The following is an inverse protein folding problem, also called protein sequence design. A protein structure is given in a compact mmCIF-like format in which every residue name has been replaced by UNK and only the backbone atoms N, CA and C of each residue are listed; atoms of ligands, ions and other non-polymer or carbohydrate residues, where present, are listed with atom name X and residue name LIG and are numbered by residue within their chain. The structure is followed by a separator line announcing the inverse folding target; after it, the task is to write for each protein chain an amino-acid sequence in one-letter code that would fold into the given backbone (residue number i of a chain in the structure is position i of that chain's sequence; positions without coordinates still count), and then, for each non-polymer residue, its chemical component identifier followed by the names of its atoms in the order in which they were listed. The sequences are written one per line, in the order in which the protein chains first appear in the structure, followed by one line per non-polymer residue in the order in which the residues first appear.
data_IF_737541937106
#
_entry.id   IF_737541937106
#
_cell.length_a   1.000
_cell.length_b   1.000
_cell.length_c   1.000
_cell.angle_alpha   90.00
_cell.angle_beta   90.00
_cell.angle_gamma   90.00
#
_symmetry.space_group_name_H-M   'P 1'
#
loop_
_entity.id
_entity.type
_entity.pdbx_description
1 polymer ?
#
# COMPACT_ATOMS: atom_id res chain seq x y z
N UNK A 1 26.06 0.35 34.24
CA UNK A 1 25.16 1.16 34.16
C UNK A 1 24.49 -0.30 34.31
N UNK A 2 23.21 -0.70 35.43
CA UNK A 2 22.90 -1.93 35.41
C UNK A 2 21.19 -1.52 35.11
N UNK A 3 20.87 -2.70 34.72
CA UNK A 3 19.44 -2.78 34.25
C UNK A 3 18.63 -3.08 35.18
N UNK A 4 17.32 -2.31 35.44
CA UNK A 4 16.09 -2.95 36.20
C UNK A 4 15.06 -3.55 35.60
N UNK A 5 14.72 -4.67 35.96
CA UNK A 5 13.87 -5.33 35.59
C UNK A 5 13.10 -5.03 36.79
N UNK A 6 11.43 -4.93 36.60
CA UNK A 6 10.73 -5.47 36.66
C UNK A 6 9.12 -5.42 36.38
N UNK A 7 8.94 -7.13 37.19
CA UNK A 7 7.86 -8.40 36.99
C UNK A 7 6.97 -7.64 37.73
N UNK A 8 5.66 -7.89 37.48
CA UNK A 8 4.51 -8.24 38.15
C UNK A 8 3.35 -7.70 37.31
N UNK A 9 1.65 -7.99 37.27
CA UNK A 9 1.65 -9.75 37.95
C UNK A 9 0.42 -9.96 36.71
N UNK A 10 0.23 -11.58 36.79
CA UNK A 10 -0.70 -12.24 36.28
C UNK A 10 -2.16 -11.80 37.05
N UNK A 11 -3.09 -11.27 36.56
CA UNK A 11 -4.64 -11.23 37.31
C UNK A 11 -5.23 -12.86 36.51
N UNK A 12 -5.76 -13.24 37.53
CA UNK A 12 -6.74 -14.71 37.35
C UNK A 12 -7.73 -14.69 38.36
N UNK A 13 -9.17 -14.54 38.04
CA UNK A 13 -10.53 -14.37 39.03
C UNK A 13 -10.33 -15.45 39.48
N UNK A 14 -10.56 -15.78 40.84
CA UNK A 14 -11.19 -17.31 41.55
C UNK A 14 -12.53 -17.19 41.57
N UNK A 15 -12.77 -18.37 41.22
CA UNK A 15 -14.33 -18.93 40.93
C UNK A 15 -14.54 -19.49 42.87
N UNK A 16 -15.57 -18.55 42.89
CA UNK A 16 -16.69 -19.26 43.96
C UNK A 16 -18.24 -19.09 43.39
N UNK A 17 -18.32 -20.77 43.78
CA UNK A 17 -20.06 -21.09 44.14
C UNK A 17 -20.81 -20.86 45.11
N UNK A 18 -22.20 -20.78 45.16
CA UNK A 18 -23.46 -20.88 45.99
C UNK A 18 -24.09 -19.52 46.28
N UNK A 19 -25.04 -19.07 45.80
CA UNK A 19 -26.58 -20.03 45.34
C UNK A 19 -27.49 -18.66 45.27
N UNK A 20 -28.61 -18.72 45.09
CA UNK A 20 -29.65 -19.99 44.79
C UNK A 20 -30.36 -19.65 43.00
N UNK A 21 -31.40 -20.73 42.93
CA UNK A 21 -32.31 -20.75 41.72
C UNK A 21 -33.36 -19.76 42.17
N UNK A 22 -33.89 -19.26 41.10
CA UNK A 22 -34.97 -19.10 40.43
C UNK A 22 -35.79 -17.76 41.11
N UNK A 23 -36.21 -16.88 41.03
CA UNK A 23 -36.89 -15.60 40.64
C UNK A 23 -37.48 -14.78 39.66
N UNK A 24 -38.64 -15.04 38.63
CA UNK A 24 -39.36 -14.46 37.66
C UNK A 24 -38.57 -13.51 36.41
N UNK A 25 -38.43 -14.70 35.63
CA UNK A 25 -38.34 -13.28 34.17
C UNK A 25 -39.50 -12.15 34.07
N UNK A 26 -39.24 -11.17 34.80
CA UNK A 26 -39.99 -9.94 33.83
C UNK A 26 -40.01 -9.62 32.30
N UNK A 27 -40.76 -9.91 31.41
CA UNK A 27 -40.48 -9.52 30.01
C UNK A 27 -39.56 -8.03 30.17
N UNK A 28 -38.58 -7.86 29.22
CA UNK A 28 -38.17 -6.72 29.08
C UNK A 28 -38.91 -5.47 28.46
N UNK A 29 -38.94 -4.73 28.90
CA UNK A 29 -39.89 -3.58 28.22
C UNK A 29 -39.53 -3.22 26.75
N UNK A 30 -40.45 -3.29 25.07
CA UNK A 30 -40.16 -3.01 24.20
C UNK A 30 -39.06 -1.62 24.37
N UNK A 31 -38.39 -1.50 24.34
CA UNK A 31 -37.39 -0.50 23.53
C UNK A 31 -37.85 0.12 22.14
N UNK A 32 -38.37 1.09 21.73
CA UNK A 32 -38.68 1.14 20.33
C UNK A 32 -37.15 0.93 19.86
N UNK A 33 -37.73 0.02 18.44
CA UNK A 33 -36.63 -0.62 17.41
C UNK A 33 -36.33 0.71 17.14
N UNK A 34 -34.83 1.39 16.99
CA UNK A 34 -33.86 1.49 16.71
C UNK A 34 -34.18 1.29 14.96
N UNK A 35 -34.40 2.08 14.27
CA UNK A 35 -35.08 1.73 12.95
C UNK A 35 -33.39 1.55 12.45
N UNK A 36 -33.05 0.32 11.76
CA UNK A 36 -31.44 0.57 10.80
C UNK A 36 -31.85 1.51 9.60
N UNK A 37 -32.07 2.43 9.95
CA UNK A 37 -32.10 3.45 8.41
C UNK A 37 -30.47 3.22 7.43
N UNK A 38 -31.03 2.25 6.69
CA UNK A 38 -30.22 2.15 5.52
C UNK A 38 -30.53 3.47 4.58
N UNK A 39 -29.78 5.09 5.42
CA UNK A 39 -29.57 5.69 4.39
C UNK A 39 -29.16 5.02 3.09
N UNK A 40 -30.12 6.02 2.14
CA UNK A 40 -30.19 5.86 0.57
C UNK A 40 -28.87 6.39 0.08
N UNK A 41 -28.04 5.73 -0.60
CA UNK A 41 -26.58 6.47 -0.72
C UNK A 41 -27.03 7.75 -1.84
N UNK A 42 -26.44 8.91 -2.07
CA UNK A 42 -26.54 9.83 -3.05
C UNK A 42 -26.29 9.09 -4.75
N UNK A 43 -26.80 9.80 -5.12
CA UNK A 43 -26.64 9.42 -7.13
C UNK A 43 -25.03 9.56 -7.16
N UNK A 44 -24.25 10.41 -6.59
CA UNK A 44 -22.89 10.93 -6.50
C UNK A 44 -22.07 9.63 -6.38
N UNK A 45 -22.72 9.04 -4.90
CA UNK A 45 -21.89 8.05 -4.51
C UNK A 45 -22.27 6.78 -5.07
N UNK A 46 -23.54 6.50 -6.08
CA UNK A 46 -23.67 5.37 -6.26
C UNK A 46 -22.53 5.80 -7.90
N UNK A 47 -22.20 6.53 -7.88
CA UNK A 47 -21.61 6.98 -9.66
C UNK A 47 -20.12 6.60 -9.35
N UNK A 48 -19.51 7.14 -8.26
CA UNK A 48 -18.46 6.91 -7.80
C UNK A 48 -18.33 5.51 -7.64
N UNK A 49 -18.83 5.00 -6.48
CA UNK A 49 -18.79 3.38 -6.77
C UNK A 49 -18.91 2.27 -7.87
N UNK A 50 -19.68 2.83 -8.82
CA UNK A 50 -19.41 2.51 -10.18
C UNK A 50 -18.28 2.55 -10.87
N UNK A 51 -17.72 3.86 -11.17
CA UNK A 51 -16.50 4.04 -11.28
C UNK A 51 -15.36 3.08 -10.75
N UNK A 52 -15.50 3.02 -9.27
CA UNK A 52 -14.27 2.78 -8.96
C UNK A 52 -14.51 0.61 -9.30
N UNK A 53 -15.63 -0.05 -9.40
CA UNK A 53 -15.89 -1.06 -9.51
C UNK A 53 -15.78 -1.26 -11.15
N UNK A 54 -15.99 -0.54 -12.18
CA UNK A 54 -15.23 -0.69 -13.58
C UNK A 54 -13.49 -0.62 -13.61
N UNK A 55 -13.29 0.49 -13.30
CA UNK A 55 -11.50 0.67 -12.58
C UNK A 55 -10.90 -1.29 -11.88
N UNK A 56 -11.70 -1.39 -11.24
CA UNK A 56 -11.16 -2.75 -10.35
C UNK A 56 -11.13 -3.97 -11.58
N UNK A 57 -12.81 -4.20 -12.29
CA UNK A 57 -13.02 -5.60 -12.99
C UNK A 57 -11.89 -5.28 -14.25
N UNK A 58 -11.31 -4.11 -14.73
CA UNK A 58 -10.23 -3.49 -15.62
C UNK A 58 -9.24 -3.82 -15.37
N UNK A 59 -8.70 -3.38 -13.74
CA UNK A 59 -7.41 -4.18 -13.37
C UNK A 59 -7.55 -5.48 -13.26
N UNK A 60 -8.42 -5.89 -12.81
CA UNK A 60 -8.01 -7.60 -12.64
C UNK A 60 -8.35 -8.16 -13.82
N UNK A 61 -8.90 -7.84 -14.93
CA UNK A 61 -9.45 -8.51 -16.24
C UNK A 61 -8.36 -8.18 -17.21
N UNK A 62 -8.03 -7.04 -17.73
CA UNK A 62 -7.11 -6.42 -18.73
C UNK A 62 -5.63 -6.09 -18.02
N UNK A 63 -5.52 -5.68 -16.76
CA UNK A 63 -4.24 -5.46 -16.16
C UNK A 63 -3.50 -6.70 -15.25
N UNK A 64 -3.82 -7.68 -15.72
CA UNK A 64 -3.44 -9.27 -15.60
C UNK A 64 -2.83 -9.81 -16.98
N UNK A 65 -3.32 -9.47 -18.25
CA UNK A 65 -2.69 -9.47 -19.12
C UNK A 65 -1.10 -9.11 -19.58
N UNK A 66 -1.37 -7.35 -19.59
CA UNK A 66 -0.49 -6.71 -19.67
C UNK A 66 0.77 -6.49 -18.67
N UNK A 67 1.99 -6.90 -19.70
CA UNK A 67 3.23 -6.75 -18.94
C UNK A 67 3.82 -5.39 -18.49
N UNK A 68 4.50 -5.51 -17.11
CA UNK A 68 4.75 -4.40 -17.23
C UNK A 68 6.18 -4.48 -16.63
N UNK A 69 6.73 -4.98 -17.44
CA UNK A 69 8.53 -5.19 -17.65
C UNK A 69 9.01 -4.19 -19.02
N UNK A 70 10.58 -4.80 -18.94
CA UNK A 70 10.73 -4.08 -20.53
C UNK A 70 10.23 -4.86 -21.59
N UNK A 71 9.34 -5.62 -21.79
CA UNK A 71 8.72 -6.50 -22.80
C UNK A 71 7.67 -5.50 -23.31
N UNK A 72 7.42 -4.52 -23.10
CA UNK A 72 6.30 -3.46 -22.90
C UNK A 72 6.69 -2.37 -23.50
N UNK A 73 5.98 -1.63 -24.45
CA UNK A 73 6.36 -0.47 -25.11
C UNK A 73 6.00 0.73 -23.94
N UNK A 74 4.63 0.56 -23.59
CA UNK A 74 4.46 1.70 -22.27
C UNK A 74 5.33 1.38 -21.18
N UNK A 75 5.53 0.45 -21.02
CA UNK A 75 6.97 0.35 -20.07
C UNK A 75 8.22 1.11 -20.00
N UNK A 76 8.81 0.73 -21.67
CA UNK A 76 10.05 1.85 -22.21
C UNK A 76 9.37 3.48 -22.56
N UNK A 77 8.89 3.67 -22.81
CA UNK A 77 8.34 4.86 -22.92
C UNK A 77 8.19 5.87 -21.91
N UNK A 78 8.19 4.92 -20.36
CA UNK A 78 7.67 5.67 -19.18
C UNK A 78 9.36 6.04 -18.30
N UNK A 79 10.32 6.27 -19.03
CA UNK A 79 11.29 6.36 -19.01
C UNK A 79 12.02 7.93 -18.93
N UNK A 80 10.68 9.34 -19.06
CA UNK A 80 10.62 10.54 -18.99
C UNK A 80 9.11 10.65 -17.81
N UNK A 81 9.39 12.01 -17.50
CA UNK A 81 8.16 12.47 -16.49
C UNK A 81 6.84 11.88 -17.61
N UNK A 82 5.90 12.43 -16.67
CA UNK A 82 5.00 12.16 -17.25
C UNK A 82 3.71 13.85 -17.79
N UNK A 83 3.26 13.65 -18.43
CA UNK A 83 2.70 14.72 -18.98
C UNK A 83 1.94 15.72 -17.45
N UNK A 84 1.31 15.08 -16.59
CA UNK A 84 0.56 15.41 -15.59
C UNK A 84 1.67 16.00 -14.65
N UNK A 85 2.58 15.71 -14.48
CA UNK A 85 3.98 15.88 -13.41
C UNK A 85 3.79 17.34 -13.27
N UNK A 86 3.09 17.49 -11.68
CA UNK A 86 3.64 19.07 -11.39
C UNK A 86 3.66 18.78 -9.51
N UNK A 87 5.50 19.35 -10.15
CA UNK A 87 6.22 19.74 -9.16
C UNK A 87 6.10 19.80 -7.60
N UNK A 88 4.72 20.99 -7.57
CA UNK A 88 4.59 22.03 -6.30
C UNK A 88 3.63 20.48 -5.66
N UNK A 89 2.70 19.70 -6.14
CA UNK A 89 2.59 18.87 -5.97
C UNK A 89 2.92 17.39 -5.61
N UNK A 90 3.90 17.45 -6.11
CA UNK A 90 5.33 16.51 -5.74
C UNK A 90 6.06 16.50 -4.69
N UNK A 91 6.20 18.09 -4.27
CA UNK A 91 6.85 18.59 -2.91
C UNK A 91 5.68 18.73 -2.36
N UNK A 92 4.67 18.88 -2.22
CA UNK A 92 3.81 18.80 -0.89
C UNK A 92 3.28 17.21 -0.47
N UNK A 93 3.73 16.28 -1.23
CA UNK A 93 3.39 14.76 -1.15
C UNK A 93 4.81 14.54 -0.34
N UNK A 94 6.22 14.98 -1.06
CA UNK A 94 7.41 15.00 0.07
C UNK A 94 6.94 15.37 1.49
N UNK A 95 6.58 16.53 2.01
CA UNK A 95 6.14 17.05 3.14
C UNK A 95 5.46 16.72 3.96
N UNK A 96 3.94 16.12 3.38
CA UNK A 96 3.50 14.86 3.84
C UNK A 96 4.23 13.96 4.35
N UNK A 97 4.60 12.93 3.62
CA UNK A 97 5.76 11.79 4.49
C UNK A 97 6.33 12.22 5.39
N UNK A 98 6.82 13.31 5.54
CA UNK A 98 8.03 13.53 6.83
C UNK A 98 7.16 14.01 8.04
N UNK A 99 5.61 14.91 7.90
CA UNK A 99 4.81 14.86 8.64
C UNK A 99 4.23 13.79 9.31
N UNK A 100 3.70 12.78 8.46
CA UNK A 100 3.80 11.55 8.73
C UNK A 100 4.41 10.32 8.54
N UNK A 101 5.24 10.14 8.74
CA UNK A 101 6.46 9.31 8.72
C UNK A 101 6.17 8.02 9.31
N UNK A 102 5.75 7.91 10.85
CA UNK A 102 5.98 6.51 11.27
C UNK A 102 4.74 6.36 10.59
N UNK A 103 3.32 6.56 10.17
CA UNK A 103 2.38 6.11 10.08
C UNK A 103 2.02 5.65 8.98
N UNK A 104 2.66 6.18 7.90
CA UNK A 104 2.91 5.96 6.50
C UNK A 104 4.17 4.35 6.66
N UNK A 105 5.21 4.34 7.35
CA UNK A 105 5.77 3.40 7.33
C UNK A 105 5.00 2.27 8.23
N UNK A 106 4.50 2.36 9.43
CA UNK A 106 3.36 1.35 9.41
C UNK A 106 2.44 0.65 8.61
N UNK A 107 1.86 1.43 7.71
CA UNK A 107 0.60 1.28 6.81
C UNK A 107 1.44 0.36 5.92
N UNK A 108 2.96 1.06 5.26
CA UNK A 108 3.98 0.04 4.60
C UNK A 108 3.87 -1.49 4.67
N UNK A 109 4.29 -1.84 5.94
CA UNK A 109 4.69 -2.80 6.88
C UNK A 109 3.00 -3.22 6.71
N UNK A 110 2.33 -3.36 7.10
CA UNK A 110 0.94 -4.20 7.23
C UNK A 110 0.72 -4.20 5.27
N UNK A 111 0.59 -3.51 4.40
CA UNK A 111 0.28 -3.67 2.92
C UNK A 111 1.54 -4.96 2.49
N UNK A 112 2.92 -4.34 3.07
CA UNK A 112 3.64 -5.79 2.82
C UNK A 112 3.41 -7.07 2.99
N UNK A 113 2.77 -7.30 4.38
CA UNK A 113 2.19 -8.51 4.99
C UNK A 113 1.25 -8.82 4.14
N UNK A 114 -0.36 -7.82 3.76
CA UNK A 114 -1.16 -8.47 2.89
C UNK A 114 -0.35 -9.03 1.55
N UNK A 115 0.36 -8.10 0.65
CA UNK A 115 0.77 -8.88 -0.48
C UNK A 115 1.83 -10.11 -0.52
N UNK A 116 2.52 -10.19 0.90
CA UNK A 116 2.92 -11.26 0.89
C UNK A 116 1.74 -12.82 0.90
N UNK A 117 0.94 -12.32 1.69
CA UNK A 117 -0.67 -13.58 1.31
C UNK A 117 -0.94 -13.45 0.36
N UNK A 118 -0.57 -12.51 -0.88
CA UNK A 118 -0.80 -13.57 -2.39
C UNK A 118 0.05 -14.65 -3.18
N UNK A 119 -0.64 -15.50 -3.18
CA UNK A 119 0.58 -16.91 -3.64
C UNK A 119 1.55 -16.31 -4.90
N UNK A 120 1.36 -15.40 -5.96
CA UNK A 120 1.82 -15.26 -7.14
C UNK A 120 2.61 -14.09 -6.22
N UNK A 121 2.58 -13.17 -5.64
CA UNK A 121 3.61 -12.34 -5.25
C UNK A 121 5.22 -13.16 -4.44
N UNK A 122 4.02 -14.07 -3.51
CA UNK A 122 5.03 -14.71 -2.67
C UNK A 122 6.00 -15.99 -3.62
N UNK A 123 5.23 -16.07 -4.64
CA UNK A 123 5.98 -16.97 -5.41
C UNK A 123 7.29 -16.63 -6.34
N UNK A 124 6.87 -15.03 -6.45
CA UNK A 124 8.26 -14.27 -7.19
C UNK A 124 9.14 -14.22 -6.76
N UNK A 125 9.09 -13.49 -4.74
CA UNK A 125 9.92 -13.02 -4.41
C UNK A 125 10.75 -14.84 -3.66
N UNK A 126 10.31 -15.72 -3.71
CA UNK A 126 10.64 -16.77 -3.03
C UNK A 126 11.65 -16.88 -4.37
N UNK A 127 11.05 -16.73 -5.90
CA UNK A 127 12.61 -16.70 -6.78
C UNK A 127 13.61 -16.04 -6.77
N UNK A 128 13.20 -15.26 -6.32
CA UNK A 128 14.83 -14.51 -6.11
C UNK A 128 15.48 -14.74 -5.28
N UNK A 129 15.40 -15.32 -4.25
CA UNK A 129 16.15 -15.90 -3.27
C UNK A 129 16.88 -14.68 -2.49
N UNK A 130 16.39 -13.48 -2.29
CA UNK A 130 16.71 -12.85 -1.68
C UNK A 130 16.32 -12.57 -0.37
N UNK A 131 15.49 -13.57 0.18
CA UNK A 131 14.51 -13.43 1.66
C UNK A 131 14.55 -14.56 2.52
N UNK A 132 15.62 -15.96 1.76
CA UNK A 132 15.29 -16.92 2.33
C UNK A 132 16.10 -17.55 4.07
N UNK A 133 17.21 -16.28 4.60
CA UNK A 133 17.24 -15.72 5.44
C UNK A 133 16.83 -14.24 6.24
N UNK A 134 16.94 -14.75 7.99
CA UNK A 134 17.18 -13.31 8.52
C UNK A 134 17.60 -12.30 8.03
N UNK A 135 18.94 -12.34 8.01
CA UNK A 135 19.72 -11.39 7.04
C UNK A 135 19.88 -10.97 5.62
N UNK A 136 19.40 -12.01 4.54
CA UNK A 136 19.51 -11.66 3.82
C UNK A 136 17.65 -10.53 3.68
N UNK A 137 16.66 -11.13 3.95
CA UNK A 137 15.93 -10.33 4.34
C UNK A 137 15.78 -9.22 4.53
N UNK A 138 16.30 -8.76 6.09
CA UNK A 138 16.90 -7.55 6.18
C UNK A 138 17.44 -6.57 5.28
N UNK A 139 18.58 -7.25 4.85
CA UNK A 139 18.97 -6.59 3.60
C UNK A 139 17.86 -5.78 2.71
N UNK A 140 17.12 -6.92 2.44
CA UNK A 140 16.16 -6.25 1.09
C UNK A 140 15.09 -5.06 1.27
N UNK A 141 14.73 -5.37 2.73
CA UNK A 141 13.79 -4.55 3.40
C UNK A 141 14.10 -3.12 3.27
N UNK A 142 15.36 -3.04 3.81
CA UNK A 142 16.28 -2.02 4.53
C UNK A 142 16.55 -1.55 3.00
N UNK A 143 17.23 -1.86 1.77
CA UNK A 143 17.06 -1.68 0.11
C UNK A 143 15.88 -1.11 0.07
N UNK A 144 14.64 -1.41 0.13
CA UNK A 144 13.25 -0.79 -0.24
C UNK A 144 13.05 0.61 0.68
N UNK A 145 13.58 0.34 1.82
CA UNK A 145 12.97 1.32 2.76
C UNK A 145 13.94 2.42 2.11
N UNK A 146 15.62 1.96 2.03
CA UNK A 146 16.18 3.62 1.41
C UNK A 146 15.55 4.11 -0.07
N UNK A 147 15.39 3.15 -1.05
CA UNK A 147 14.94 3.54 -2.15
C UNK A 147 13.68 4.65 -2.00
N UNK A 148 12.83 4.32 -1.05
CA UNK A 148 11.60 5.06 -1.20
C UNK A 148 12.13 6.33 -0.48
N UNK A 149 12.82 6.42 0.94
CA UNK A 149 13.43 7.22 1.19
C UNK A 149 14.33 8.82 -0.24
N UNK A 150 15.09 7.95 -0.97
CA UNK A 150 15.32 9.10 -1.76
C UNK A 150 14.33 8.95 -2.77
N UNK A 151 13.05 8.70 -2.99
CA UNK A 151 12.06 9.64 -3.79
C UNK A 151 11.37 10.52 -3.07
N UNK A 152 11.39 9.85 -1.70
CA UNK A 152 10.40 11.12 -0.46
C UNK A 152 11.77 12.11 -0.34
N UNK A 153 12.66 12.33 -0.77
CA UNK A 153 13.70 13.31 -0.66
C UNK A 153 14.48 13.90 -1.49
N UNK A 154 14.00 13.37 -2.95
CA UNK A 154 14.52 14.60 -4.16
C UNK A 154 12.97 14.46 -5.13
N UNK A 155 13.20 15.48 -5.83
CA UNK A 155 12.50 15.55 -6.67
C UNK A 155 13.00 15.20 -8.28
N UNK A 156 12.32 15.57 -9.72
CA UNK A 156 13.00 14.62 -10.38
C UNK A 156 13.51 15.82 -11.53
N UNK A 157 12.98 16.95 -11.06
CA UNK A 157 13.53 18.46 -11.85
C UNK A 157 14.58 19.12 -11.32
N UNK A 158 15.52 18.56 -10.77
CA UNK A 158 16.93 19.01 -10.10
C UNK A 158 17.93 18.35 -10.67
N UNK A 159 19.30 19.26 -10.72
CA UNK A 159 20.53 18.46 -11.25
C UNK A 159 20.56 17.57 -10.30
N UNK A 160 20.50 17.88 -9.14
CA UNK A 160 20.43 16.30 -8.21
C UNK A 160 19.51 15.42 -8.21
N UNK A 161 18.77 15.80 -8.96
CA UNK A 161 17.92 14.10 -9.20
C UNK A 161 18.19 12.48 -9.65
N UNK A 162 19.63 12.75 -10.44
CA UNK A 162 20.60 11.65 -10.98
C UNK A 162 21.00 10.61 -9.41
N UNK A 163 20.32 11.03 -8.59
CA UNK A 163 20.20 9.94 -7.37
C UNK A 163 18.98 9.11 -7.46
N UNK A 164 17.90 9.77 -7.36
CA UNK A 164 16.65 9.35 -7.68
C UNK A 164 16.38 8.76 -9.40
N UNK A 165 16.74 9.15 -10.48
CA UNK A 165 16.95 8.87 -11.14
C UNK A 165 17.34 7.05 -11.54
N UNK A 166 18.56 7.42 -10.63
CA UNK A 166 19.53 5.91 -10.66
C UNK A 166 18.66 5.10 -9.96
N UNK A 167 17.74 5.74 -8.59
CA UNK A 167 17.18 4.74 -7.52
C UNK A 167 15.98 3.84 -8.84
N UNK A 168 15.08 5.08 -9.35
CA UNK A 168 14.14 4.28 -10.17
C UNK A 168 14.62 2.93 -11.33
N UNK A 169 15.61 3.21 -12.37
CA UNK A 169 16.40 2.54 -12.66
C UNK A 169 16.46 1.09 -11.90
N UNK A 170 17.38 1.36 -10.99
CA UNK A 170 17.78 0.31 -10.16
C UNK A 170 16.76 -0.59 -9.85
N UNK A 171 15.63 -0.49 -9.58
CA UNK A 171 14.24 -0.65 -8.94
C UNK A 171 13.63 -1.42 -10.16
N UNK A 172 13.48 -0.52 -11.25
CA UNK A 172 13.14 -1.27 -12.81
C UNK A 172 14.10 -2.45 -13.12
N UNK A 173 15.02 -2.12 -12.83
CA UNK A 173 16.26 -3.41 -13.36
C UNK A 173 15.86 -4.57 -12.50
N UNK A 174 15.72 -4.05 -11.72
CA UNK A 174 15.62 -5.61 -10.13
C UNK A 174 14.06 -5.99 -10.68
N UNK A 175 12.81 -5.17 -10.85
CA UNK A 175 11.46 -5.44 -11.53
C UNK A 175 12.21 -6.77 -12.71
N UNK A 176 12.48 -5.68 -13.55
CA UNK A 176 12.55 -7.01 -15.09
C UNK A 176 13.35 -8.34 -14.42
N UNK A 177 14.49 -8.40 -13.91
CA UNK A 177 15.27 -9.31 -13.38
C UNK A 177 14.38 -10.43 -12.85
N UNK A 178 13.44 -10.13 -11.51
CA UNK A 178 12.19 -10.94 -11.13
C UNK A 178 11.30 -11.19 -12.43
N UNK A 179 10.88 -10.20 -13.36
CA UNK A 179 9.82 -10.87 -14.35
C UNK A 179 10.55 -11.88 -14.92
N UNK A 180 12.10 -11.71 -15.81
CA UNK A 180 12.36 -12.81 -16.62
C UNK A 180 12.63 -13.83 -15.91
N UNK A 181 13.01 -13.93 -14.62
CA UNK A 181 12.94 -14.87 -13.80
C UNK A 181 11.93 -16.05 -13.62
N UNK A 182 10.82 -15.24 -13.51
CA UNK A 182 9.41 -15.90 -13.19
C UNK A 182 9.12 -16.44 -14.82
N UNK A 183 8.93 -15.62 -15.58
CA UNK A 183 8.76 -16.11 -17.01
C UNK A 183 9.36 -17.45 -17.27
N UNK A 184 10.93 -17.78 -17.04
CA UNK A 184 11.83 -18.56 -17.28
C UNK A 184 11.30 -20.15 -16.36
N UNK A 185 10.85 -19.70 -15.08
CA UNK A 185 10.71 -20.70 -14.40
C UNK A 185 8.94 -21.08 -14.24
N UNK A 186 7.81 -19.90 -14.58
CA UNK A 186 6.44 -20.48 -14.39
C UNK A 186 5.49 -19.78 -15.76
N UNK A 187 6.41 -19.31 -16.41
CA UNK A 187 5.71 -18.61 -17.70
C UNK A 187 4.79 -17.34 -17.40
N UNK A 188 5.38 -16.48 -16.06
CA UNK A 188 4.62 -15.41 -15.77
C UNK A 188 5.36 -14.56 -15.55
N UNK A 189 4.93 -13.47 -16.34
CA UNK A 189 5.99 -11.84 -16.54
C UNK A 189 5.20 -10.92 -15.00
N UNK A 190 5.76 -10.50 -14.72
CA UNK A 190 5.12 -9.15 -13.97
C UNK A 190 4.11 -8.38 -14.31
N UNK A 191 2.89 -8.18 -14.10
CA UNK A 191 1.80 -7.08 -15.13
C UNK A 191 1.37 -6.07 -14.43
N UNK A 192 0.91 -5.15 -15.27
CA UNK A 192 0.19 -4.03 -14.58
C UNK A 192 -0.70 -4.76 -13.01
N UNK A 193 -1.42 -5.52 -13.22
CA UNK A 193 -2.22 -5.83 -12.17
C UNK A 193 -1.39 -5.95 -10.45
N UNK A 194 -0.08 -6.88 -10.75
CA UNK A 194 1.04 -7.03 -9.68
C UNK A 194 1.31 -6.16 -9.28
N UNK A 195 1.79 -4.90 -10.01
CA UNK A 195 2.22 -3.40 -10.14
C UNK A 195 1.51 -2.21 -9.18
N UNK A 196 0.09 -2.39 -9.69
CA UNK A 196 -0.54 -2.08 -9.13
C UNK A 196 -0.72 -2.05 -7.73
N UNK A 197 -1.24 -3.38 -7.53
CA UNK A 197 -1.36 -3.89 -6.16
C UNK A 197 -0.18 -3.91 -5.22
N UNK A 198 0.73 -3.55 -5.80
CA UNK A 198 1.92 -3.77 -4.83
C UNK A 198 2.03 -1.67 -4.75
N UNK A 199 1.67 -1.07 -5.73
CA UNK A 199 1.68 0.13 -5.54
C UNK A 199 0.32 0.66 -4.05
N UNK A 200 -0.41 -0.18 -4.41
CA UNK A 200 -0.97 -0.09 -3.12
C UNK A 200 -1.14 -0.77 -2.24
N UNK A 201 -0.18 -1.53 -2.11
CA UNK A 201 0.12 -2.46 -0.88
C UNK A 201 0.92 -0.92 -0.06
N UNK A 202 1.54 0.22 -0.78
CA UNK A 202 2.49 0.63 0.02
C UNK A 202 2.15 2.09 0.57
N UNK A 203 1.14 2.59 -0.06
CA UNK A 203 0.50 3.71 0.10
C UNK A 203 -1.41 3.78 0.14
N UNK A 204 -1.94 2.91 -0.73
CA UNK A 204 -3.39 2.71 -0.52
C UNK A 204 -3.88 2.41 1.21
N UNK A 205 -3.22 1.45 1.84
CA UNK A 205 -4.09 1.43 3.35
C UNK A 205 -3.94 2.99 3.81
N UNK A 206 -2.83 3.47 3.98
CA UNK A 206 -2.64 4.83 4.47
C UNK A 206 -3.80 5.77 3.46
N UNK A 207 -4.44 5.70 2.54
CA UNK A 207 -5.48 6.66 2.01
C UNK A 207 -6.96 5.89 2.62
N UNK A 208 -6.67 4.41 2.81
CA UNK A 208 -8.28 4.05 3.28
C UNK A 208 -8.75 4.06 4.84
N UNK A 209 -7.63 3.80 5.49
CA UNK A 209 -7.49 4.19 6.85
C UNK A 209 -6.00 4.76 7.61
N UNK A 210 -6.45 6.19 7.23
CA UNK A 210 -5.68 6.94 7.58
C UNK A 210 -5.48 7.35 9.25
N UNK A 211 -6.87 7.18 9.71
CA UNK A 211 -6.36 7.24 11.23
C UNK A 211 -6.42 6.45 12.00
N UNK A 212 -6.41 4.89 11.51
CA UNK A 212 -6.16 3.56 11.91
C UNK A 212 -4.27 3.68 12.14
N UNK A 213 -4.10 4.16 11.14
CA UNK A 213 -2.44 4.45 10.70
C UNK A 213 -1.79 5.75 11.26
N UNK A 214 -2.17 6.17 12.02
CA UNK A 214 -1.82 7.52 13.06
C UNK A 214 -1.72 8.39 11.71
N UNK A 215 -2.45 8.54 10.96
CA UNK A 215 -2.31 9.69 10.02
C UNK A 215 -3.59 10.97 9.96
N UNK A 216 -3.36 11.93 10.69
CA UNK A 216 -4.56 13.00 11.43
C UNK A 216 -4.39 14.20 10.52
N UNK A 217 -5.54 14.73 10.53
CA UNK A 217 -5.57 15.94 10.39
C UNK A 217 -4.69 16.62 9.22
N UNK A 218 -5.37 16.00 7.59
CA UNK A 218 -5.18 15.74 6.36
C UNK A 218 -5.71 16.76 5.60
N UNK A 219 -4.88 17.69 5.18
CA UNK A 219 -6.16 18.90 4.32
C UNK A 219 -5.83 18.45 3.35
N UNK A 220 -7.06 18.30 1.82
CA UNK A 220 -7.48 18.07 0.47
C UNK A 220 -6.01 18.18 0.00
N UNK A 221 -5.32 19.36 0.03
CA UNK A 221 -3.78 19.59 -0.81
C UNK A 221 -2.97 18.59 -0.32
N UNK A 222 -2.75 18.20 1.10
CA UNK A 222 -1.61 17.32 1.26
C UNK A 222 -2.23 16.19 1.10
N UNK A 223 -3.42 15.37 0.86
CA UNK A 223 -3.85 14.08 -0.04
C UNK A 223 -3.42 14.35 -1.17
N UNK A 224 -4.07 15.29 -1.78
CA UNK A 224 -3.80 15.89 -3.64
C UNK A 224 -2.07 15.55 -3.66
N UNK A 225 -1.16 15.88 -3.01
CA UNK A 225 0.36 16.14 -3.12
C UNK A 225 0.96 14.39 -3.10
N UNK A 226 -0.04 13.74 -1.95
CA UNK A 226 0.32 12.47 -1.44
C UNK A 226 0.13 11.60 -2.91
N UNK A 227 -1.09 11.57 -3.12
CA UNK A 227 -1.36 11.16 -4.58
C UNK A 227 -0.97 10.89 -5.16
N UNK A 228 -0.03 12.64 -5.98
CA UNK A 228 0.30 12.96 -7.07
C UNK A 228 1.82 12.08 -6.95
N UNK A 229 2.77 12.08 -5.93
CA UNK A 229 4.08 11.58 -5.57
C UNK A 229 3.67 10.71 -6.16
N UNK A 230 2.73 9.13 -5.54
CA UNK A 230 2.83 8.31 -5.43
C UNK A 230 2.31 7.64 -7.66
N UNK A 231 1.55 8.03 -8.17
CA UNK A 231 0.98 8.71 -9.35
C UNK A 231 2.33 8.48 -10.19
N UNK A 232 2.92 9.84 -9.87
CA UNK A 232 4.05 10.13 -10.84
C UNK A 232 5.18 9.02 -10.22
N UNK A 233 5.54 8.49 -9.13
CA UNK A 233 6.23 7.22 -8.92
C UNK A 233 5.77 5.68 -9.89
N UNK A 234 4.48 5.38 -9.35
CA UNK A 234 3.94 4.63 -10.28
C UNK A 234 4.10 4.52 -11.50
N UNK A 235 3.68 5.38 -12.51
CA UNK A 235 4.48 6.04 -13.88
C UNK A 235 5.68 5.37 -14.32
N UNK A 236 6.76 6.31 -13.35
CA UNK A 236 7.69 6.21 -13.89
C UNK A 236 8.60 4.81 -13.32
N UNK A 237 7.68 4.16 -12.69
CA UNK A 237 8.16 2.90 -12.51
C UNK A 237 7.42 1.42 -13.41
N UNK A 238 6.89 1.99 -14.17
CA UNK A 238 5.80 1.40 -16.06
C UNK A 238 4.82 1.25 -15.69
N UNK A 239 3.96 1.40 -14.29
CA UNK A 239 2.45 1.06 -14.33
C UNK A 239 1.92 2.26 -15.48
N UNK A 240 1.33 1.88 -15.94
CA UNK A 240 0.09 2.69 -17.02
C UNK A 240 -1.19 3.23 -16.25
N UNK A 241 -1.54 4.33 -17.04
CA UNK A 241 -2.35 5.14 -16.33
C UNK A 241 -3.40 4.83 -15.65
N UNK A 242 -3.68 3.70 -16.88
CA UNK A 242 -5.30 3.07 -16.87
C UNK A 242 -5.35 2.14 -15.56
N UNK A 243 -4.14 1.68 -15.25
CA UNK A 243 -4.37 0.74 -13.75
C UNK A 243 -3.44 1.16 -12.88
N UNK A 244 -3.14 2.83 -12.63
CA UNK A 244 -2.64 2.93 -11.45
C UNK A 244 -3.85 3.70 -9.78
N UNK A 245 -3.80 2.96 -9.66
CA UNK A 245 -4.91 2.65 -8.66
C UNK A 245 -5.53 4.00 -7.65
N UNK A 246 -3.79 4.86 -7.89
CA UNK A 246 -4.36 5.93 -6.84
C UNK A 246 -4.09 7.40 -8.03
N UNK A 247 -5.67 8.25 -8.03
CA UNK A 247 -6.01 9.07 -8.85
C UNK A 247 -6.39 10.21 -8.42
#
# INVERSE_FOLDING_TARGET
MRAATVCGAYFTPEYHKNDPVCRDRQRPQDTPKQDCGWQKSSEQELEDDLIAKEFVDRLLSEGCEVPCDETSDTFKNQACLPTYYDRNLYKQGQQFFYKHIFGLFLSKLLGLIALLSLPLTLKILMLTNMSGTPLTAYRRYMATIFHMCIWYDEDFENEKSLRLWSSINKVRGMHNAASNKANTNYQYRINQMDMALTQFGFMGISLVRSEMMGVHNVSDLEWKGFIHLWRVVGYVLGIDERYCIIH
#
